data_IF_803288905352
#
_entry.id   IF_803288905352
#
_cell.length_a   1.000
_cell.length_b   1.000
_cell.length_c   1.000
_cell.angle_alpha   90.00
_cell.angle_beta   90.00
_cell.angle_gamma   90.00
#
_symmetry.space_group_name_H-M   'P 1'
#
loop_
_entity.id
_entity.type
_entity.pdbx_description
1 polymer ?
#
# COMPACT_ATOMS: atom_id res chain seq x y z
N UNK A 1 -25.33 19.83 19.93
CA UNK A 1 -24.35 20.91 19.59
C UNK A 1 -24.53 22.03 20.78
N UNK A 2 -25.41 21.77 21.29
CA UNK A 2 -25.96 22.80 22.34
C UNK A 2 -25.29 22.89 23.91
N UNK A 3 -24.75 21.58 23.80
CA UNK A 3 -24.26 21.48 25.26
C UNK A 3 -22.70 21.90 25.37
N UNK A 4 -21.91 21.40 24.27
CA UNK A 4 -20.49 21.85 24.54
C UNK A 4 -20.47 23.72 24.65
N UNK A 5 -21.53 24.36 24.22
CA UNK A 5 -21.34 25.53 24.23
C UNK A 5 -21.71 26.06 25.74
N UNK A 6 -22.28 25.42 26.53
CA UNK A 6 -22.86 25.76 28.06
C UNK A 6 -20.59 25.20 28.54
N UNK A 7 -20.69 23.97 28.57
CA UNK A 7 -19.35 23.52 29.48
C UNK A 7 -18.14 24.56 28.69
N UNK A 8 -18.41 25.18 27.70
CA UNK A 8 -17.15 26.23 27.36
C UNK A 8 -17.41 27.18 28.64
N UNK A 9 -18.36 27.68 28.58
CA UNK A 9 -18.94 28.74 28.78
C UNK A 9 -18.56 28.84 30.21
N UNK A 10 -19.27 27.88 30.73
CA UNK A 10 -19.09 27.30 32.02
C UNK A 10 -18.02 27.27 32.71
N UNK A 11 -16.59 26.96 32.08
CA UNK A 11 -15.33 26.77 31.84
C UNK A 11 -14.67 28.01 32.33
N UNK A 12 -14.87 29.16 30.74
CA UNK A 12 -14.57 30.85 30.97
C UNK A 12 -15.17 31.38 31.66
N UNK A 13 -16.13 30.86 32.80
CA UNK A 13 -16.76 31.85 33.98
C UNK A 13 -15.86 31.54 34.88
N UNK A 14 -15.71 30.24 35.55
CA UNK A 14 -14.97 30.07 36.47
C UNK A 14 -13.54 29.92 36.29
N UNK A 15 -12.83 30.00 35.31
CA UNK A 15 -11.42 31.01 35.28
C UNK A 15 -11.27 32.40 35.42
N UNK A 16 -12.35 33.34 35.28
CA UNK A 16 -12.57 35.08 35.35
C UNK A 16 -12.75 35.03 36.90
N UNK A 17 -13.19 33.95 37.49
CA UNK A 17 -13.48 34.47 39.10
C UNK A 17 -12.35 33.86 39.74
N UNK A 18 -11.52 33.18 38.92
CA UNK A 18 -9.84 32.80 39.98
C UNK A 18 -8.81 33.95 39.41
N UNK A 19 -9.03 34.92 38.70
CA UNK A 19 -8.36 35.60 38.17
C UNK A 19 -7.97 36.79 39.35
N UNK A 20 -6.66 36.68 40.51
CA UNK A 20 -6.63 37.57 40.84
C UNK A 20 -4.82 38.39 40.58
N UNK A 21 -4.78 39.37 40.34
CA UNK A 21 -3.74 39.94 40.24
C UNK A 21 -2.76 39.71 41.48
N UNK A 22 -1.72 39.15 41.62
CA UNK A 22 -0.62 38.73 42.97
C UNK A 22 0.09 40.14 42.40
N UNK A 23 0.57 40.69 43.68
CA UNK A 23 1.71 41.11 43.81
C UNK A 23 3.51 40.36 43.33
N UNK A 24 4.47 41.02 42.53
CA UNK A 24 5.44 40.82 42.64
C UNK A 24 6.31 39.67 43.91
N UNK A 25 5.86 40.35 44.75
CA UNK A 25 6.67 39.27 46.27
C UNK A 25 6.18 38.35 46.44
N UNK A 26 4.38 37.82 45.71
CA UNK A 26 3.71 36.96 46.24
C UNK A 26 3.95 35.52 45.52
N UNK A 27 4.22 36.28 43.93
CA UNK A 27 4.93 35.63 42.81
C UNK A 27 6.27 34.71 43.30
N UNK A 28 6.68 35.47 43.60
CA UNK A 28 8.42 34.90 44.18
C UNK A 28 8.49 33.79 45.07
N UNK A 29 7.55 33.76 46.33
CA UNK A 29 6.85 33.52 47.29
C UNK A 29 6.07 32.58 47.17
N UNK A 30 5.45 32.16 46.11
CA UNK A 30 4.55 30.93 45.21
C UNK A 30 5.72 29.89 44.57
N UNK A 31 6.64 30.97 43.94
CA UNK A 31 7.72 30.23 42.96
C UNK A 31 8.84 29.63 44.18
N UNK A 32 9.16 30.32 45.44
CA UNK A 32 9.93 29.19 46.70
C UNK A 32 9.46 28.11 46.85
N UNK A 33 7.92 28.08 46.79
CA UNK A 33 7.15 27.02 47.95
C UNK A 33 6.98 26.08 46.26
N UNK A 34 6.75 26.25 45.17
CA UNK A 34 6.70 24.93 44.10
C UNK A 34 8.48 24.66 44.26
N UNK A 35 9.67 25.28 44.13
CA UNK A 35 11.04 24.43 44.15
C UNK A 35 11.04 23.50 45.40
N UNK A 36 10.16 23.88 46.02
CA UNK A 36 10.46 23.17 47.47
C UNK A 36 9.27 21.53 47.15
N UNK A 37 8.36 21.52 45.90
CA UNK A 37 7.72 20.42 45.76
C UNK A 37 6.17 20.88 46.83
N UNK A 38 5.52 22.07 46.76
CA UNK A 38 4.58 22.53 47.65
C UNK A 38 3.59 22.18 45.96
N UNK A 39 2.60 21.16 46.44
CA UNK A 39 1.38 20.61 45.38
C UNK A 39 0.75 21.86 45.42
N UNK A 40 0.09 22.74 46.69
CA UNK A 40 -0.81 23.80 47.04
C UNK A 40 -0.71 24.77 45.85
N UNK A 41 0.88 25.14 46.09
CA UNK A 41 1.72 26.21 45.29
C UNK A 41 1.40 26.01 43.91
N UNK A 42 1.24 24.83 43.31
CA UNK A 42 1.63 24.39 41.65
C UNK A 42 0.05 24.74 41.57
N UNK A 43 -0.89 24.03 42.40
CA UNK A 43 -2.45 23.95 41.78
C UNK A 43 -2.75 25.54 41.70
N UNK A 44 -2.31 26.18 42.59
CA UNK A 44 -2.40 27.68 42.77
C UNK A 44 -1.85 28.54 41.61
N UNK A 45 -0.53 28.15 41.38
CA UNK A 45 0.32 28.88 39.97
C UNK A 45 -0.57 29.23 38.85
N UNK A 46 -1.07 27.53 38.59
CA UNK A 46 -1.94 27.02 37.47
C UNK A 46 -2.88 27.45 37.16
N UNK A 47 -3.62 27.52 38.22
CA UNK A 47 -4.95 28.65 38.16
C UNK A 47 -5.07 29.75 37.65
N UNK A 48 -3.84 31.14 38.10
CA UNK A 48 -3.76 32.52 37.31
C UNK A 48 -4.01 32.23 36.58
N UNK A 49 -2.92 30.86 35.32
CA UNK A 49 -2.04 31.37 34.51
C UNK A 49 -2.93 30.37 33.18
N UNK A 50 -4.11 29.60 33.77
CA UNK A 50 -5.29 28.80 32.66
C UNK A 50 -5.91 29.70 31.51
N UNK A 51 -5.97 31.21 31.94
CA UNK A 51 -5.99 32.11 30.97
C UNK A 51 -5.14 32.22 29.60
N UNK A 52 -4.07 31.91 30.08
CA UNK A 52 -3.05 32.16 28.83
C UNK A 52 -3.08 31.11 28.15
N UNK A 53 -3.72 30.17 28.11
CA UNK A 53 -4.11 28.20 27.23
C UNK A 53 -5.08 28.76 26.26
N UNK A 54 -5.61 29.49 26.59
CA UNK A 54 -7.27 30.01 26.02
C UNK A 54 -6.41 30.65 24.46
N UNK A 55 -6.05 31.41 24.20
CA UNK A 55 -5.33 32.08 22.38
C UNK A 55 -4.50 31.00 22.28
N UNK A 56 -3.44 30.10 22.67
CA UNK A 56 -2.87 29.26 22.67
C UNK A 56 -3.57 28.48 21.43
N UNK A 57 -4.65 27.39 22.49
CA UNK A 57 -5.81 26.89 22.22
C UNK A 57 -6.46 27.19 20.85
N UNK A 58 -6.59 28.19 20.66
CA UNK A 58 -7.33 29.23 19.49
C UNK A 58 -6.99 28.73 18.26
N UNK A 59 -5.31 29.07 18.20
CA UNK A 59 -4.97 28.85 16.79
C UNK A 59 -4.73 27.36 16.38
N UNK A 60 -5.36 26.45 16.97
CA UNK A 60 -4.78 25.39 16.78
C UNK A 60 -6.53 24.43 16.31
N UNK A 61 -7.32 25.36 16.69
CA UNK A 61 -8.93 24.61 16.18
C UNK A 61 -8.97 24.16 14.77
N UNK A 62 -9.57 23.17 14.83
CA UNK A 62 -9.83 22.62 13.68
C UNK A 62 -10.96 21.96 13.64
N UNK A 63 -11.97 21.69 12.45
CA UNK A 63 -13.16 21.32 12.49
C UNK A 63 -13.25 19.92 13.57
N UNK A 64 -12.53 19.13 13.28
CA UNK A 64 -12.10 17.42 13.92
C UNK A 64 -11.79 17.64 15.38
N UNK A 65 -11.31 18.58 16.12
CA UNK A 65 -11.15 18.69 17.57
C UNK A 65 -11.20 19.59 18.03
N UNK A 66 -12.27 19.01 19.42
CA UNK A 66 -12.64 19.87 20.29
C UNK A 66 -12.12 20.86 20.85
N UNK A 67 -12.34 22.17 21.35
CA UNK A 67 -11.16 23.44 21.57
C UNK A 67 -11.29 22.80 23.24
N UNK A 68 -12.34 22.51 23.99
CA UNK A 68 -11.66 21.30 25.41
C UNK A 68 -11.08 20.97 25.62
N UNK A 69 -10.74 19.64 24.55
CA UNK A 69 -9.68 18.91 24.59
C UNK A 69 -7.87 20.06 24.10
N UNK A 70 -8.55 20.62 23.35
CA UNK A 70 -7.07 21.32 23.39
C UNK A 70 -6.19 22.21 24.41
N UNK A 71 -7.71 22.65 25.14
CA UNK A 71 -7.55 23.47 26.24
C UNK A 71 -6.78 22.61 27.24
N UNK A 72 -7.27 21.60 27.79
CA UNK A 72 -6.58 20.34 28.52
C UNK A 72 -5.45 20.21 28.46
N UNK A 73 -5.32 19.85 26.79
CA UNK A 73 -4.00 19.39 26.74
C UNK A 73 -2.81 20.88 26.93
N UNK A 74 -2.96 21.36 26.53
CA UNK A 74 -2.24 23.01 27.05
C UNK A 74 -2.18 22.69 28.33
N UNK A 75 -2.88 22.60 29.01
CA UNK A 75 -3.29 22.36 30.75
C UNK A 75 -2.25 22.03 31.19
N UNK A 76 -1.80 20.69 30.40
CA UNK A 76 -1.13 19.56 30.87
C UNK A 76 0.69 20.01 30.52
N UNK A 77 0.80 21.25 29.55
CA UNK A 77 1.50 21.96 28.77
C UNK A 77 1.73 22.71 29.48
N UNK A 78 1.13 23.79 30.32
CA UNK A 78 1.41 24.45 31.16
C UNK A 78 1.92 23.91 32.86
N UNK A 79 1.21 23.05 33.33
CA UNK A 79 1.78 22.23 34.07
C UNK A 79 3.17 21.91 34.26
N UNK A 80 3.87 21.07 33.12
CA UNK A 80 5.13 20.98 32.38
C UNK A 80 6.29 22.60 32.55
N UNK A 81 5.60 23.36 32.43
CA UNK A 81 6.10 24.88 32.38
C UNK A 81 6.62 25.28 34.00
N UNK A 82 5.68 25.07 34.42
CA UNK A 82 5.59 25.41 35.88
C UNK A 82 6.84 24.71 36.70
N UNK A 83 6.78 23.42 36.56
CA UNK A 83 7.66 22.47 36.60
C UNK A 83 9.03 22.78 36.58
N UNK A 84 9.37 23.08 35.25
CA UNK A 84 10.67 22.89 34.75
C UNK A 84 11.05 24.53 34.62
N UNK A 85 10.02 26.33 35.06
CA UNK A 85 10.51 27.24 34.98
C UNK A 85 11.18 27.64 35.71
N UNK A 86 12.30 28.74 35.76
CA UNK A 86 13.50 29.02 37.14
C UNK A 86 13.24 30.92 36.45
N UNK A 87 12.76 31.26 37.49
CA UNK A 87 12.60 32.59 37.78
C UNK A 87 14.15 33.34 37.79
N UNK A 88 14.98 32.94 37.90
CA UNK A 88 16.29 33.26 38.63
C UNK A 88 16.65 33.63 36.92
N UNK A 89 16.21 33.11 36.08
CA UNK A 89 16.50 33.64 34.45
C UNK A 89 16.30 35.07 33.97
N UNK A 90 15.81 35.87 34.75
CA UNK A 90 14.92 36.88 34.17
C UNK A 90 14.06 37.15 32.95
N UNK A 91 13.08 36.13 33.07
CA UNK A 91 12.38 35.78 32.20
C UNK A 91 11.08 35.96 32.05
N UNK A 92 9.97 36.22 31.72
CA UNK A 92 8.66 36.71 31.71
C UNK A 92 8.12 35.01 31.83
N UNK A 93 7.84 34.24 32.72
CA UNK A 93 6.80 33.14 32.63
C UNK A 93 6.41 32.90 31.17
N UNK A 94 5.00 33.69 31.50
CA UNK A 94 4.64 33.84 29.87
C UNK A 94 5.08 33.41 28.64
N UNK A 95 6.46 33.78 28.33
CA UNK A 95 7.22 33.67 27.32
C UNK A 95 7.93 32.08 27.36
N UNK A 96 8.17 31.69 28.34
CA UNK A 96 8.09 30.51 28.76
C UNK A 96 7.33 29.13 28.75
N UNK A 97 6.34 29.64 29.04
CA UNK A 97 5.05 28.60 28.93
C UNK A 97 4.20 28.52 27.52
N UNK A 98 4.11 29.47 26.65
CA UNK A 98 3.83 29.69 25.30
C UNK A 98 4.56 28.05 24.77
N UNK A 99 5.82 28.05 24.80
CA UNK A 99 6.33 27.02 24.21
C UNK A 99 5.51 25.54 24.89
N UNK A 100 5.41 25.51 26.21
CA UNK A 100 5.28 24.03 26.51
C UNK A 100 3.70 23.73 25.84
N UNK A 101 3.31 24.91 26.02
CA UNK A 101 1.69 25.00 26.12
C UNK A 101 1.60 24.66 24.28
N UNK A 102 2.18 24.88 23.55
CA UNK A 102 2.45 24.65 21.86
C UNK A 102 2.78 23.48 21.43
N UNK A 103 3.61 23.11 22.26
CA UNK A 103 4.10 21.71 22.23
C UNK A 103 3.22 20.96 22.26
N UNK A 104 2.29 21.07 23.61
CA UNK A 104 1.63 19.86 24.24
C UNK A 104 0.49 19.80 22.97
N UNK A 105 -0.24 20.63 22.78
CA UNK A 105 -1.29 21.00 21.92
C UNK A 105 -0.89 20.08 20.74
N UNK A 106 0.54 20.52 20.05
CA UNK A 106 0.89 19.76 18.98
C UNK A 106 0.69 18.15 18.62
N UNK A 107 1.26 18.19 20.03
CA UNK A 107 1.92 16.54 20.02
C UNK A 107 0.48 16.02 20.23
N UNK A 108 -0.75 16.50 20.75
CA UNK A 108 -1.83 16.10 21.27
C UNK A 108 -2.55 15.51 19.76
N UNK A 109 -2.53 16.82 19.11
CA UNK A 109 -2.90 16.68 17.41
C UNK A 109 -2.53 16.03 16.70
N UNK A 110 -0.90 15.67 17.13
CA UNK A 110 -0.45 14.84 16.06
C UNK A 110 -0.85 12.92 16.70
N UNK A 111 -0.70 13.30 17.61
CA UNK A 111 -1.35 11.51 18.49
C UNK A 111 -2.74 11.31 18.27
N UNK A 112 -3.80 12.39 18.50
CA UNK A 112 -5.01 12.29 18.15
C UNK A 112 -6.21 12.41 16.79
N UNK A 113 -4.85 12.44 15.60
CA UNK A 113 -5.38 13.28 14.46
C UNK A 113 -6.11 11.53 13.98
N UNK A 114 -7.05 11.43 13.42
CA UNK A 114 -7.45 10.15 13.18
C UNK A 114 -8.09 9.07 13.18
N UNK A 115 -8.49 8.25 13.28
CA UNK A 115 -9.13 6.54 13.61
C UNK A 115 -7.91 5.65 13.66
N UNK A 116 -6.57 5.95 12.69
CA UNK A 116 -5.84 5.28 12.74
C UNK A 116 -4.74 6.09 12.94
N UNK A 117 -4.17 5.82 14.68
CA UNK A 117 -2.71 6.49 14.70
C UNK A 117 -1.44 6.17 14.24
N UNK A 118 -0.73 8.00 13.50
CA UNK A 118 -0.03 7.82 12.78
C UNK A 118 1.36 8.16 13.84
N UNK A 119 2.36 7.13 13.99
CA UNK A 119 3.90 7.63 14.38
C UNK A 119 3.95 9.21 15.01
N UNK A 120 4.83 9.52 15.52
CA UNK A 120 5.10 11.14 15.90
C UNK A 120 6.17 11.40 14.37
N UNK A 121 7.27 10.38 14.75
CA UNK A 121 7.96 10.81 13.93
C UNK A 121 7.61 10.67 12.29
N UNK A 122 6.56 10.18 12.07
CA UNK A 122 6.06 10.11 10.14
C UNK A 122 4.93 11.46 10.43
N UNK A 123 4.76 11.75 11.37
CA UNK A 123 4.22 13.58 10.92
C UNK A 123 5.64 14.26 10.36
N UNK A 124 6.12 14.65 11.11
CA UNK A 124 7.46 15.25 10.36
C UNK A 124 7.81 15.16 8.88
N UNK A 125 7.87 13.59 8.43
CA UNK A 125 8.21 13.69 6.82
C UNK A 125 6.71 13.54 5.95
N UNK A 126 5.61 13.65 6.78
CA UNK A 126 4.10 14.38 6.22
C UNK A 126 3.83 15.69 6.36
N UNK A 127 4.39 16.42 6.45
CA UNK A 127 4.57 17.69 6.89
C UNK A 127 5.53 18.42 5.73
N UNK A 128 6.57 17.46 5.52
CA UNK A 128 7.85 17.80 4.42
C UNK A 128 7.31 17.86 3.37
N UNK A 129 6.53 16.36 2.66
CA UNK A 129 5.92 15.73 1.89
C UNK A 129 4.67 16.88 1.74
N UNK A 130 3.90 17.16 2.33
CA UNK A 130 2.77 17.82 1.86
C UNK A 130 3.19 19.47 1.57
N UNK A 131 4.10 19.98 2.57
CA UNK A 131 5.23 21.56 1.88
C UNK A 131 5.14 21.29 0.81
N UNK A 132 6.40 20.41 -0.04
CA UNK A 132 6.82 19.87 -1.30
C UNK A 132 6.04 20.00 -2.08
N UNK A 133 4.54 18.95 -2.22
CA UNK A 133 3.56 18.84 -2.83
C UNK A 133 3.31 20.15 -3.36
N UNK A 134 2.70 20.95 -2.43
CA UNK A 134 2.18 21.93 -2.65
C UNK A 134 2.76 23.07 -3.51
N UNK A 135 3.86 23.29 -2.95
CA UNK A 135 5.33 24.01 -3.31
C UNK A 135 5.71 23.50 -5.08
N UNK A 136 5.46 22.34 -5.12
CA UNK A 136 5.90 21.76 -6.89
C UNK A 136 4.37 21.72 -7.30
N UNK A 137 3.22 21.76 -6.66
CA UNK A 137 1.94 22.14 -7.45
C UNK A 137 2.16 23.43 -8.19
N UNK A 138 2.44 24.50 -7.28
CA UNK A 138 2.15 25.87 -7.50
C UNK A 138 3.02 26.14 -8.00
N UNK A 139 4.42 25.58 -8.62
CA UNK A 139 5.53 25.80 -9.40
C UNK A 139 5.16 25.02 -10.88
N UNK A 140 4.20 24.23 -10.86
CA UNK A 140 4.04 23.16 -12.52
C UNK A 140 2.65 23.55 -12.69
N UNK A 141 2.04 24.03 -11.93
CA UNK A 141 0.48 24.12 -12.31
C UNK A 141 -0.46 23.28 -12.50
N UNK A 142 0.14 22.11 -12.33
CA UNK A 142 -0.07 20.24 -12.21
C UNK A 142 0.38 19.53 -11.42
N UNK A 143 -0.18 18.45 -10.87
CA UNK A 143 0.01 17.24 -9.78
C UNK A 143 1.33 17.13 -10.39
N UNK A 144 1.94 16.61 -8.99
CA UNK A 144 4.11 16.69 -9.03
C UNK A 144 3.81 14.99 -9.37
N UNK A 145 4.67 14.58 -9.81
CA UNK A 145 4.97 13.05 -10.51
C UNK A 145 5.76 12.37 -9.15
N UNK A 146 5.51 11.25 -8.30
CA UNK A 146 6.11 10.51 -7.51
C UNK A 146 7.84 10.64 -7.63
N UNK A 147 8.29 10.48 -8.87
CA UNK A 147 9.71 10.92 -9.30
C UNK A 147 9.93 12.26 -9.20
N UNK A 148 9.02 13.02 -9.63
CA UNK A 148 9.44 14.57 -9.42
C UNK A 148 9.29 15.25 -7.77
N UNK A 149 8.75 14.52 -6.80
CA UNK A 149 8.91 14.53 -5.41
C UNK A 149 10.23 13.89 -4.89
N UNK A 150 10.54 12.79 -5.25
CA UNK A 150 11.52 12.26 -5.19
C UNK A 150 12.57 12.91 -5.16
N UNK A 151 13.06 13.26 -6.64
CA UNK A 151 14.17 14.28 -6.52
C UNK A 151 13.77 15.36 -5.90
N UNK A 152 13.14 16.23 -5.60
CA UNK A 152 13.20 17.42 -4.45
C UNK A 152 13.11 17.06 -3.46
N UNK A 153 12.68 15.65 -2.64
CA UNK A 153 13.14 15.38 -1.44
C UNK A 153 14.32 14.89 -1.08
N UNK A 154 15.11 14.34 -2.16
CA UNK A 154 16.30 13.68 -2.21
C UNK A 154 15.72 11.60 -1.28
N UNK A 155 14.61 11.77 -1.31
CA UNK A 155 13.64 10.54 -0.89
C UNK A 155 14.27 9.06 -1.74
N UNK A 156 14.54 8.26 -1.24
CA UNK A 156 14.13 6.80 -2.09
C UNK A 156 12.90 6.17 -2.43
N UNK A 157 12.56 5.83 -3.32
CA UNK A 157 11.47 5.04 -4.08
C UNK A 157 10.69 4.32 -2.72
N UNK A 158 11.35 3.54 -2.07
CA UNK A 158 10.20 3.08 -1.06
C UNK A 158 9.90 3.91 0.10
N UNK A 159 10.94 4.91 1.01
CA UNK A 159 10.53 5.74 1.35
C UNK A 159 9.13 7.03 1.19
N UNK A 160 9.02 7.54 -0.03
CA UNK A 160 7.97 8.14 -0.93
C UNK A 160 6.66 6.68 -0.88
N UNK A 161 6.97 5.33 -0.83
CA UNK A 161 5.69 4.75 -1.18
C UNK A 161 5.29 4.25 0.44
N UNK A 162 6.26 4.07 1.41
CA UNK A 162 5.64 4.50 2.87
C UNK A 162 5.03 5.20 3.70
N UNK A 163 5.56 6.68 2.73
CA UNK A 163 4.81 7.76 3.17
C UNK A 163 3.61 7.86 2.53
N UNK A 164 2.77 6.94 1.27
CA UNK A 164 1.84 7.18 0.88
C UNK A 164 0.88 6.50 1.30
N UNK A 165 1.68 5.41 1.33
CA UNK A 165 0.86 4.17 2.50
C UNK A 165 0.27 4.83 4.22
N UNK A 166 1.22 5.18 4.27
CA UNK A 166 0.92 5.74 6.04
C UNK A 166 -0.37 7.17 5.30
N UNK A 167 -0.07 7.90 4.62
CA UNK A 167 -1.36 8.71 4.61
C UNK A 167 -2.79 8.25 3.95
N UNK A 168 -2.26 7.09 3.00
CA UNK A 168 -3.76 6.41 2.70
C UNK A 168 -4.38 5.88 3.67
N UNK A 169 -3.26 5.28 4.60
CA UNK A 169 -4.12 4.57 5.69
C UNK A 169 -4.71 5.64 6.66
N UNK A 170 -4.11 6.55 6.77
CA UNK A 170 -5.02 7.48 7.49
C UNK A 170 -6.10 8.34 6.77
N UNK A 171 -5.75 9.03 5.93
CA UNK A 171 -7.35 9.35 4.56
C UNK A 171 -7.97 8.25 3.51
N UNK A 172 -7.54 7.38 4.14
CA UNK A 172 -8.77 6.23 3.61
C UNK A 172 -9.80 5.51 4.47
N UNK A 173 -9.90 6.10 5.40
CA UNK A 173 -10.75 5.81 6.42
C UNK A 173 -12.42 6.36 6.52
N UNK A 174 -12.97 5.86 6.08
CA UNK A 174 -14.74 6.83 5.86
C UNK A 174 -15.42 6.15 6.60
N UNK A 175 -16.51 6.24 7.22
CA UNK A 175 -17.85 5.72 8.00
C UNK A 175 -18.87 4.89 7.38
N UNK A 176 -18.43 4.01 7.89
CA UNK A 176 -19.80 2.69 7.32
C UNK A 176 -21.30 3.02 7.25
N UNK A 177 -21.56 4.11 8.41
CA UNK A 177 -22.67 4.60 8.14
C UNK A 177 -22.86 5.51 7.12
N UNK A 178 -22.03 5.95 6.39
CA UNK A 178 -22.22 7.22 5.41
C UNK A 178 -23.26 6.47 4.43
N UNK A 179 -24.73 7.14 4.05
CA UNK A 179 -25.62 6.95 3.19
C UNK A 179 -24.75 7.06 1.56
N UNK A 180 -24.75 6.16 0.93
CA UNK A 180 -24.72 6.06 -0.57
C UNK A 180 -25.69 5.86 -1.06
N UNK A 181 -25.97 7.01 -2.02
CA UNK A 181 -27.22 7.66 -2.70
C UNK A 181 -28.19 9.01 -2.63
N UNK A 182 -28.93 9.16 -3.38
CA UNK A 182 -29.79 10.47 -2.81
C UNK A 182 -30.97 10.50 -2.38
N UNK A 183 -31.21 8.84 -1.85
CA UNK A 183 -32.83 8.73 -1.30
C UNK A 183 -32.52 8.70 0.81
N UNK A 184 -30.65 8.11 0.91
CA UNK A 184 -30.38 8.11 2.01
C UNK A 184 -30.40 6.21 2.75
N UNK A 185 -31.35 5.80 1.46
CA UNK A 185 -31.30 4.38 1.91
C UNK A 185 -30.74 3.23 1.97
N UNK A 186 -29.47 3.24 1.58
CA UNK A 186 -28.41 2.50 1.25
C UNK A 186 -26.52 3.07 1.82
N UNK A 187 -26.63 2.07 3.27
CA UNK A 187 -25.31 2.82 3.57
C UNK A 187 -24.00 1.92 3.10
N UNK A 188 -22.95 2.48 3.49
CA UNK A 188 -21.57 1.75 2.54
C UNK A 188 -21.68 0.34 3.40
N UNK A 189 -21.88 0.13 4.66
CA UNK A 189 -21.91 -0.84 5.12
C UNK A 189 -23.04 -2.00 4.56
N UNK A 190 -24.10 -1.39 3.76
CA UNK A 190 -25.10 -2.57 3.31
C UNK A 190 -24.15 -3.04 1.90
N UNK A 191 -23.34 -2.02 1.14
CA UNK A 191 -22.40 -2.42 0.46
C UNK A 191 -21.67 -3.71 0.40
N UNK A 192 -20.79 -3.36 1.59
CA UNK A 192 -19.62 -4.66 1.71
C UNK A 192 -20.31 -5.73 1.99
N UNK A 193 -19.50 -7.02 1.46
CA UNK A 193 -19.95 -8.37 1.11
C UNK A 193 -18.73 -8.94 1.97
N UNK A 194 -19.26 -9.93 2.82
CA UNK A 194 -18.43 -10.89 3.71
C UNK A 194 -18.13 -12.10 2.88
N UNK A 195 -16.57 -11.81 2.61
CA UNK A 195 -16.39 -12.63 1.59
C UNK A 195 -15.59 -14.32 2.87
N UNK A 196 -16.17 -13.96 3.66
CA UNK A 196 -16.05 -14.88 4.81
C UNK A 196 -15.99 -16.22 4.47
N UNK A 197 -14.93 -17.30 5.13
CA UNK A 197 -15.41 -18.96 5.17
C UNK A 197 -16.64 -19.33 5.75
N UNK A 198 -17.66 -19.58 5.10
CA UNK A 198 -19.43 -19.86 5.63
C UNK A 198 -20.06 -19.61 4.95
N UNK A 199 -19.63 -19.29 3.51
CA UNK A 199 -20.45 -19.44 2.62
C UNK A 199 -21.42 -20.73 2.40
N UNK A 200 -22.53 -21.19 2.19
CA UNK A 200 -23.23 -22.36 2.01
C UNK A 200 -22.81 -23.55 1.03
N UNK A 201 -22.28 -22.35 0.07
CA UNK A 201 -21.88 -23.27 -0.94
C UNK A 201 -20.13 -23.78 -0.46
N UNK A 202 -19.63 -23.09 -0.38
CA UNK A 202 -18.17 -23.11 0.67
C UNK A 202 -18.08 -24.45 1.48
N UNK A 203 -19.10 -23.90 2.14
CA UNK A 203 -19.47 -25.25 3.39
C UNK A 203 -20.15 -26.60 2.85
N UNK A 204 -20.84 -26.70 1.66
CA UNK A 204 -21.11 -27.67 0.76
C UNK A 204 -20.34 -28.49 0.38
N UNK A 205 -19.14 -27.47 -0.74
CA UNK A 205 -18.57 -27.99 -1.29
C UNK A 205 -17.32 -28.96 -0.42
N UNK A 206 -16.98 -28.01 0.57
CA UNK A 206 -16.08 -28.43 1.29
C UNK A 206 -16.51 -29.85 1.87
N UNK A 207 -17.30 -30.10 2.42
CA UNK A 207 -18.39 -31.29 2.98
C UNK A 207 -18.56 -32.28 1.81
N UNK A 208 -18.75 -31.87 0.65
CA UNK A 208 -18.83 -33.18 -0.20
C UNK A 208 -17.82 -33.86 -0.79
N UNK A 209 -16.37 -32.93 -0.54
CA UNK A 209 -15.25 -32.91 -1.10
C UNK A 209 -14.33 -34.03 -0.05
N UNK A 210 -14.77 -34.07 1.51
CA UNK A 210 -14.31 -34.57 2.65
C UNK A 210 -14.82 -35.75 2.25
N UNK A 211 -15.98 -36.21 2.55
CA UNK A 211 -17.12 -37.38 2.22
C UNK A 211 -16.39 -38.59 0.25
N UNK A 212 -16.08 -37.55 -0.22
CA UNK A 212 -15.56 -38.33 -1.86
C UNK A 212 -13.73 -38.47 -1.25
N UNK A 213 -12.71 -37.82 -0.44
CA UNK A 213 -11.80 -37.87 -0.03
C UNK A 213 -11.70 -39.28 1.17
N UNK A 214 -12.64 -39.42 1.82
CA UNK A 214 -13.02 -40.47 2.80
C UNK A 214 -13.69 -41.82 1.57
N UNK A 215 -14.61 -41.47 1.15
CA UNK A 215 -14.99 -43.00 0.14
C UNK A 215 -12.99 -42.87 -1.30
N UNK A 216 -12.75 -42.18 -1.04
CA UNK A 216 -11.09 -42.40 -1.68
C UNK A 216 -10.05 -43.54 -1.09
N UNK A 217 -10.19 -42.87 0.19
CA UNK A 217 -9.43 -43.61 1.29
C UNK A 217 -9.97 -45.15 1.24
N UNK A 218 -10.92 -45.41 1.42
CA UNK A 218 -11.53 -46.77 1.81
C UNK A 218 -11.20 -47.88 1.19
N UNK A 219 -11.27 -47.65 -0.63
CA UNK A 219 -10.40 -48.54 -1.34
C UNK A 219 -9.20 -48.54 -1.60
N UNK A 220 -8.02 -47.93 -0.94
CA UNK A 220 -6.54 -48.18 -0.54
C UNK A 220 -6.65 -49.57 0.50
N UNK A 221 -5.74 -50.07 0.20
CA UNK A 221 -5.22 -51.27 1.28
C UNK A 221 -4.89 -50.81 2.96
N UNK A 222 -5.52 -51.24 3.41
CA UNK A 222 -5.74 -50.83 4.85
C UNK A 222 -4.39 -49.99 5.99
N UNK A 223 -3.46 -50.57 5.28
CA UNK A 223 -2.00 -50.29 5.50
C UNK A 223 -1.19 -49.03 4.57
N UNK A 224 -1.82 -48.77 3.18
CA UNK A 224 -1.66 -47.82 2.65
C UNK A 224 -2.53 -46.33 3.53
N UNK A 225 -3.62 -46.85 3.50
CA UNK A 225 -4.61 -45.98 4.55
C UNK A 225 -3.95 -45.24 5.24
N UNK A 226 -3.53 -46.54 6.09
CA UNK A 226 -3.41 -45.44 8.14
C UNK A 226 -1.82 -45.10 7.79
N UNK A 227 -0.75 -45.21 6.90
CA UNK A 227 0.25 -44.20 6.66
C UNK A 227 -0.12 -43.46 5.95
N UNK A 228 -1.21 -43.05 4.60
CA UNK A 228 -1.45 -41.38 4.67
C UNK A 228 -2.28 -40.76 5.86
N UNK A 229 -3.37 -41.40 6.73
CA UNK A 229 -4.09 -40.44 7.62
C UNK A 229 -2.88 -39.75 8.27
N UNK A 230 -1.94 -40.81 9.19
CA UNK A 230 -0.87 -40.12 9.96
C UNK A 230 0.01 -39.07 9.52
N UNK A 231 0.11 -39.20 7.98
CA UNK A 231 1.13 -38.30 6.95
C UNK A 231 0.73 -36.98 7.00
N UNK A 232 -0.57 -37.17 6.85
CA UNK A 232 -1.52 -35.92 6.36
C UNK A 232 -2.28 -35.39 7.89
N UNK A 233 -2.25 -36.34 9.15
CA UNK A 233 -2.66 -35.89 9.89
C UNK A 233 -4.53 -35.48 10.24
N UNK A 234 -4.94 -36.46 9.30
CA UNK A 234 -6.58 -36.91 9.10
C UNK A 234 -7.16 -37.45 10.19
N UNK A 235 -6.54 -38.49 11.09
CA UNK A 235 -6.67 -38.98 12.52
C UNK A 235 -6.93 -37.94 13.74
N UNK A 236 -5.27 -37.16 13.90
CA UNK A 236 -4.74 -36.54 15.35
C UNK A 236 -4.75 -35.06 14.79
N UNK A 237 -4.89 -34.67 13.76
CA UNK A 237 -4.98 -33.50 13.17
C UNK A 237 -3.56 -32.74 13.51
N UNK A 238 -2.47 -33.56 13.48
CA UNK A 238 -1.45 -33.46 13.70
C UNK A 238 -0.56 -34.35 12.04
N UNK A 239 0.40 -33.55 11.21
CA UNK A 239 0.47 -34.09 10.47
C UNK A 239 2.57 -35.10 11.00
N UNK A 240 2.09 -36.40 10.75
CA UNK A 240 3.64 -36.72 11.61
C UNK A 240 4.90 -36.79 10.27
N UNK A 241 5.99 -37.15 10.66
CA UNK A 241 7.11 -36.90 9.51
C UNK A 241 7.31 -38.50 9.00
N UNK A 242 8.21 -38.71 8.35
CA UNK A 242 8.16 -40.40 7.18
C UNK A 242 9.03 -40.89 8.09
N UNK A 243 9.71 -40.39 9.53
CA UNK A 243 10.57 -41.35 10.57
C UNK A 243 9.82 -41.31 11.08
N UNK A 244 8.75 -40.95 12.06
CA UNK A 244 7.88 -41.35 12.99
C UNK A 244 6.81 -42.12 13.17
N UNK A 245 6.28 -42.17 11.44
CA UNK A 245 5.55 -42.89 10.25
C UNK A 245 6.26 -44.34 10.14
N UNK A 246 7.77 -44.07 9.84
CA UNK A 246 8.14 -45.49 9.97
C UNK A 246 9.00 -46.44 11.28
N UNK A 247 8.54 -45.37 12.70
CA UNK A 247 9.18 -46.12 13.71
C UNK A 247 7.93 -46.45 14.34
N UNK A 248 6.25 -46.01 14.05
CA UNK A 248 5.11 -46.23 14.26
C UNK A 248 4.87 -48.15 13.43
N UNK A 249 5.07 -48.15 12.10
CA UNK A 249 5.09 -49.36 11.42
C UNK A 249 6.09 -50.09 10.91
N UNK A 250 6.97 -50.08 11.51
CA UNK A 250 8.29 -50.97 11.63
C UNK A 250 8.72 -51.21 9.79
N UNK A 251 8.63 -49.90 9.82
CA UNK A 251 9.13 -50.10 8.52
C UNK A 251 10.68 -48.67 7.87
N UNK A 252 11.38 -49.37 6.95
CA UNK A 252 12.23 -48.15 6.18
C UNK A 252 11.39 -46.79 5.76
N UNK A 253 12.25 -45.60 6.51
CA UNK A 253 11.51 -44.31 6.00
C UNK A 253 11.26 -44.60 4.46
N UNK A 254 12.21 -44.76 3.56
CA UNK A 254 11.95 -44.89 2.11
C UNK A 254 10.64 -45.97 1.72
N UNK A 255 10.85 -47.42 2.64
CA UNK A 255 9.62 -47.32 2.01
C UNK A 255 8.06 -46.80 2.78
N UNK A 256 8.02 -46.39 3.60
CA UNK A 256 7.03 -45.29 3.84
C UNK A 256 6.68 -44.38 2.91
N UNK A 257 8.09 -43.69 2.72
CA UNK A 257 7.61 -42.85 1.12
C UNK A 257 7.39 -43.47 -0.35
N UNK A 258 7.83 -44.38 -0.55
CA UNK A 258 7.12 -45.45 -1.41
C UNK A 258 5.74 -45.72 -1.89
N UNK A 259 5.13 -46.13 -0.35
CA UNK A 259 4.01 -46.07 -0.16
C UNK A 259 3.00 -45.31 -0.66
N UNK A 260 3.30 -44.22 0.28
CA UNK A 260 2.59 -42.54 0.23
C UNK A 260 2.96 -42.14 -1.36
N UNK A 261 3.58 -41.82 -1.97
CA UNK A 261 3.73 -41.73 -3.41
C UNK A 261 3.08 -42.79 -4.44
N UNK A 262 2.80 -43.73 -3.99
CA UNK A 262 1.71 -45.46 -4.84
C UNK A 262 0.11 -44.67 -4.36
N UNK A 263 0.08 -44.56 -3.19
CA UNK A 263 -1.02 -44.20 -2.78
C UNK A 263 -1.59 -43.40 -3.35
N UNK A 264 -0.92 -41.93 -2.46
CA UNK A 264 -1.73 -40.44 -3.45
C UNK A 264 -1.40 -40.56 -5.09
N UNK A 265 -0.91 -41.35 -5.68
CA UNK A 265 -0.91 -41.81 -7.20
C UNK A 265 -2.54 -42.20 -7.36
N UNK A 266 -2.78 -43.42 -6.62
CA UNK A 266 -3.99 -44.13 -6.43
C UNK A 266 -5.07 -43.33 -6.78
N UNK A 267 -5.18 -42.30 -5.46
CA UNK A 267 -6.15 -41.20 -5.05
C UNK A 267 -6.68 -40.57 -5.88
N UNK A 268 -5.15 -39.74 -6.80
CA UNK A 268 -5.08 -38.49 -7.59
C UNK A 268 -6.08 -39.20 -8.75
N UNK A 269 -6.00 -40.34 -9.53
CA UNK A 269 -6.67 -41.50 -10.35
C UNK A 269 -8.24 -41.14 -10.06
N UNK A 270 -8.47 -42.11 -9.42
CA UNK A 270 -9.79 -42.40 -8.61
C UNK A 270 -10.73 -40.47 -8.46
N UNK A 271 -9.84 -39.46 -7.91
CA UNK A 271 -10.52 -38.17 -7.53
C UNK A 271 -10.67 -37.79 -9.10
N UNK A 272 -9.84 -37.91 -10.03
CA UNK A 272 -10.09 -37.20 -11.35
C UNK A 272 -11.46 -38.41 -12.02
N UNK A 273 -11.81 -39.25 -11.46
CA UNK A 273 -12.79 -40.40 -11.79
C UNK A 273 -13.68 -39.69 -11.47
N UNK A 274 -13.80 -39.43 -10.18
CA UNK A 274 -14.91 -38.66 -9.35
C UNK A 274 -15.18 -37.04 -9.81
N UNK A 275 -14.20 -36.51 -10.81
CA UNK A 275 -14.42 -35.26 -10.76
C UNK A 275 -14.04 -34.03 -9.75
N UNK A 276 -13.51 -34.33 -8.72
CA UNK A 276 -13.15 -33.85 -7.60
C UNK A 276 -12.15 -32.84 -8.01
N UNK A 277 -11.18 -33.10 -8.93
CA UNK A 277 -9.78 -32.89 -9.26
C UNK A 277 -10.23 -32.18 -10.90
N UNK A 278 -10.38 -31.09 -11.32
CA UNK A 278 -10.13 -30.73 -12.27
C UNK A 278 -9.11 -30.97 -13.29
N UNK A 279 -9.34 -31.23 -14.58
CA UNK A 279 -8.31 -31.96 -15.22
C UNK A 279 -7.52 -30.58 -15.80
N UNK A 280 -7.08 -29.74 -15.28
CA UNK A 280 -5.47 -29.41 -16.07
C UNK A 280 -4.81 -30.25 -16.31
N UNK A 281 -4.80 -30.42 -17.48
CA UNK A 281 -4.05 -31.52 -18.36
C UNK A 281 -2.80 -30.54 -18.43
N UNK A 282 -1.49 -31.30 -17.74
CA UNK A 282 -0.06 -31.15 -17.62
C UNK A 282 0.61 -31.42 -18.73
N UNK A 283 -0.18 -31.27 -19.91
CA UNK A 283 0.45 -31.67 -21.04
C UNK A 283 1.05 -29.84 -21.64
N UNK A 284 0.66 -28.57 -21.10
CA UNK A 284 0.98 -27.46 -21.35
C UNK A 284 1.66 -26.54 -20.61
N UNK A 285 2.99 -26.81 -20.32
CA UNK A 285 4.17 -25.76 -19.50
C UNK A 285 4.09 -24.99 -20.19
N UNK A 286 3.74 -24.60 -21.95
CA UNK A 286 4.44 -23.55 -22.17
C UNK A 286 3.38 -22.28 -22.70
N UNK A 287 2.28 -22.19 -23.13
CA UNK A 287 1.51 -21.75 -23.49
C UNK A 287 0.63 -21.58 -22.43
N UNK A 288 0.51 -20.56 -21.35
CA UNK A 288 -0.83 -20.06 -20.76
C UNK A 288 -0.77 -19.11 -21.80
N UNK A 289 -2.34 -19.83 -22.42
CA UNK A 289 -3.40 -18.81 -22.93
C UNK A 289 -3.49 -17.44 -22.29
N UNK A 290 -2.82 -16.14 -23.05
CA UNK A 290 -3.47 -15.24 -22.87
C UNK A 290 -4.55 -14.84 -23.98
N UNK A 291 -5.86 -14.79 -22.93
CA UNK A 291 -7.26 -14.50 -23.14
C UNK A 291 -7.06 -13.09 -23.93
N UNK A 292 -8.12 -13.23 -25.00
CA UNK A 292 -7.90 -11.75 -25.71
C UNK A 292 -8.15 -10.17 -25.29
N UNK A 293 -8.90 -10.40 -23.94
CA UNK A 293 -8.78 -9.39 -23.00
C UNK A 293 -7.90 -9.64 -21.72
N UNK A 294 -7.35 -10.59 -21.73
CA UNK A 294 -5.97 -10.14 -20.30
C UNK A 294 -5.05 -8.83 -20.29
N UNK A 295 -5.51 -7.68 -19.98
CA UNK A 295 -4.66 -6.71 -20.15
C UNK A 295 -3.37 -7.04 -18.97
N UNK A 296 -2.00 -6.52 -20.22
CA UNK A 296 -0.97 -6.83 -19.98
C UNK A 296 -0.69 -5.69 -18.66
N UNK A 297 -0.15 -6.25 -17.44
CA UNK A 297 0.19 -5.29 -16.15
C UNK A 297 1.94 -4.86 -16.84
N UNK A 298 2.03 -4.05 -17.10
CA UNK A 298 2.91 -2.99 -17.48
C UNK A 298 4.03 -3.29 -16.55
N UNK A 299 5.61 -3.65 -16.34
CA UNK A 299 6.51 -3.51 -15.21
C UNK A 299 6.84 -2.20 -14.76
N UNK A 300 5.99 -2.28 -13.66
CA UNK A 300 6.03 -0.90 -12.84
C UNK A 300 7.00 -0.97 -11.98
N UNK A 301 7.85 -0.13 -11.86
CA UNK A 301 8.77 0.41 -10.63
C UNK A 301 8.24 0.79 -9.57
N UNK A 302 9.23 0.94 -8.53
CA UNK A 302 8.33 0.36 -6.76
C UNK A 302 7.49 1.61 -6.45
N UNK A 303 7.53 2.90 -7.34
CA UNK A 303 6.74 4.46 -7.59
C UNK A 303 5.48 3.83 -8.79
N UNK A 304 5.43 2.55 -9.16
CA UNK A 304 4.29 2.61 -10.19
C UNK A 304 4.41 3.28 -11.57
N UNK A 305 5.61 4.03 -11.96
CA UNK A 305 5.81 4.29 -12.91
C UNK A 305 6.33 3.12 -14.05
N UNK A 306 5.31 2.58 -15.40
CA UNK A 306 6.19 1.79 -16.22
C UNK A 306 7.31 1.69 -16.72
N UNK A 307 8.55 0.87 -16.33
CA UNK A 307 9.38 0.99 -16.37
C UNK A 307 9.41 0.29 -17.77
N UNK A 308 10.05 1.03 -19.02
CA UNK A 308 9.57 0.89 -20.26
C UNK A 308 10.37 -0.57 -20.70
N UNK A 309 8.97 -1.08 -21.87
CA UNK A 309 9.22 -2.38 -22.28
C UNK A 309 9.52 -3.56 -21.82
N UNK A 310 8.72 -4.32 -20.91
CA UNK A 310 8.71 -5.27 -20.44
C UNK A 310 9.28 -6.08 -21.69
N UNK A 311 10.41 -7.09 -21.41
CA UNK A 311 11.02 -8.18 -22.34
C UNK A 311 9.93 -8.69 -22.83
N UNK A 312 9.03 -9.05 -22.23
CA UNK A 312 7.79 -9.78 -23.19
C UNK A 312 7.09 -9.06 -23.74
N UNK A 313 7.03 -7.70 -23.82
CA UNK A 313 6.01 -7.10 -24.50
C UNK A 313 7.28 -6.52 -26.13
N UNK A 314 8.57 -6.36 -25.97
CA UNK A 314 9.53 -6.53 -26.86
C UNK A 314 9.65 -7.95 -27.53
N UNK A 315 9.01 -9.20 -26.87
CA UNK A 315 8.87 -10.24 -27.66
C UNK A 315 7.73 -10.31 -28.25
N UNK A 316 6.44 -9.47 -27.98
CA UNK A 316 5.52 -9.80 -28.45
C UNK A 316 5.12 -9.16 -29.90
N UNK A 317 6.13 -7.66 -29.71
CA UNK A 317 6.21 -6.65 -30.66
C UNK A 317 7.03 -7.87 -31.78
N UNK A 318 7.65 -8.27 -31.67
CA UNK A 318 8.73 -8.97 -32.61
C UNK A 318 7.74 -10.09 -33.12
N UNK A 319 6.84 -10.82 -32.72
CA UNK A 319 6.11 -11.78 -32.56
C UNK A 319 4.76 -11.14 -33.95
N UNK A 320 4.15 -10.19 -33.76
CA UNK A 320 3.34 -9.42 -34.09
C UNK A 320 3.63 -9.32 -35.67
N UNK A 321 4.85 -8.70 -35.49
CA UNK A 321 5.85 -8.62 -36.73
C UNK A 321 5.89 -9.79 -37.62
N UNK A 322 6.42 -10.80 -37.28
CA UNK A 322 6.43 -12.18 -37.65
C UNK A 322 4.89 -12.75 -37.89
N UNK A 323 4.23 -12.35 -37.83
CA UNK A 323 2.88 -12.92 -37.55
C UNK A 323 2.29 -12.26 -39.48
N UNK A 324 2.15 -11.11 -39.09
CA UNK A 324 2.06 -9.84 -40.38
C UNK A 324 2.96 -10.18 -41.47
N UNK A 325 4.54 -10.69 -41.17
CA UNK A 325 5.15 -11.17 -42.08
C UNK A 325 4.70 -12.66 -42.43
N UNK A 326 4.14 -13.65 -42.19
CA UNK A 326 3.81 -14.74 -42.07
C UNK A 326 1.72 -14.61 -42.97
N UNK A 327 1.18 -13.11 -42.71
CA UNK A 327 0.28 -13.36 -43.16
C UNK A 327 0.23 -12.91 -44.75
N UNK A 328 0.94 -11.59 -45.01
CA UNK A 328 1.75 -11.45 -46.20
C UNK A 328 2.50 -12.35 -47.14
N UNK A 329 2.99 -13.10 -46.21
CA UNK A 329 3.85 -14.48 -47.40
C UNK A 329 2.97 -15.38 -47.87
N UNK A 330 1.72 -15.29 -46.99
CA UNK A 330 0.73 -16.32 -47.33
C UNK A 330 -0.53 -15.35 -48.47
N UNK A 331 -0.71 -14.37 -48.47
CA UNK A 331 -1.56 -13.52 -49.17
C UNK A 331 -0.46 -13.41 -50.36
N UNK A 332 0.64 -13.22 -50.28
CA UNK A 332 1.86 -13.31 -51.65
C UNK A 332 1.75 -14.53 -52.47
N UNK A 333 1.70 -15.82 -52.05
CA UNK A 333 1.27 -17.13 -52.15
C UNK A 333 0.13 -17.40 -52.69
N UNK A 334 -1.06 -17.21 -52.30
CA UNK A 334 -2.31 -16.71 -52.92
C UNK A 334 -2.57 -16.20 -54.22
N UNK A 335 -1.37 -15.06 -54.16
CA UNK A 335 -1.37 -14.31 -55.41
C UNK A 335 -0.84 -15.16 -56.84
N UNK A 336 -0.43 -15.94 -56.07
CA UNK A 336 1.03 -16.74 -56.95
C UNK A 336 0.26 -17.82 -57.82
N UNK A 337 -0.73 -18.16 -56.76
CA UNK A 337 -1.67 -19.17 -57.08
C UNK A 337 -3.07 -18.79 -58.10
N UNK A 338 -2.59 -17.31 -58.11
CA UNK A 338 -3.82 -17.14 -59.04
C UNK A 338 -3.37 -16.77 -60.35
N UNK A 339 -1.89 -16.87 -60.60
CA UNK A 339 -1.33 -16.64 -61.97
C UNK A 339 -1.12 -18.40 -62.73
N UNK A 340 -2.38 -18.77 -63.27
CA UNK A 340 -2.44 -20.24 -64.53
C UNK A 340 -3.64 -20.06 -64.57
N UNK A 341 -3.66 -19.40 -65.74
CA UNK A 341 -4.43 -20.31 -66.64
C UNK A 341 -4.26 -18.84 -67.77
N UNK A 342 -3.99 -19.34 -69.33
CA UNK A 342 -3.61 -18.06 -69.76
C UNK A 342 -4.63 -17.67 -71.05
N UNK A 343 -4.40 -16.60 -71.97
CA UNK A 343 -4.83 -16.02 -72.98
C UNK A 343 -6.55 -15.82 -72.30
N UNK A 344 -6.28 -14.05 -72.28
CA UNK A 344 -7.32 -12.86 -73.23
C UNK A 344 -7.44 -12.05 -72.36
N UNK A 345 -6.53 -11.23 -72.45
CA UNK A 345 -7.19 -9.50 -72.29
C UNK A 345 -5.51 -8.87 -71.68
N UNK A 346 -4.88 -8.81 -73.44
CA UNK A 346 -3.75 -8.34 -73.91
C UNK A 346 -4.79 -6.76 -74.92
N UNK A 347 -5.84 -6.31 -74.45
CA UNK A 347 -6.23 -4.72 -74.75
C UNK A 347 -7.17 -4.50 -73.67
N UNK A 348 -6.93 -2.43 -72.98
CA UNK A 348 -7.38 -1.89 -72.33
C UNK A 348 -6.84 -2.56 -70.97
N UNK A 349 -5.69 -1.19 -70.77
CA UNK A 349 -5.84 0.16 -70.83
C UNK A 349 -4.60 0.50 -70.59
N UNK A 350 -3.68 1.01 -72.06
CA UNK A 350 -2.55 1.95 -71.98
C UNK A 350 -3.33 3.09 -72.34
N UNK A 351 -3.98 3.69 -71.53
CA UNK A 351 -4.21 5.53 -71.20
C UNK A 351 -4.59 5.38 -69.46
N UNK A 352 -3.67 5.94 -68.86
CA UNK A 352 -3.21 7.05 -68.53
C UNK A 352 -1.87 7.30 -67.69
N UNK A 353 -0.63 7.82 -68.67
CA UNK A 353 0.32 8.65 -68.18
C UNK A 353 0.07 10.61 -67.73
N UNK A 354 0.47 11.24 -67.21
CA UNK A 354 1.70 11.02 -66.73
C UNK A 354 1.90 11.18 -65.40
N UNK A 355 4.00 10.61 -64.89
CA UNK A 355 4.95 11.59 -64.68
C UNK A 355 5.27 12.41 -63.75
N UNK A 356 6.27 12.19 -63.50
CA UNK A 356 7.72 12.87 -62.82
C UNK A 356 8.31 12.18 -61.64
N UNK A 357 9.52 11.91 -61.75
CA UNK A 357 10.79 12.69 -61.65
C UNK A 357 11.13 13.13 -59.99
N UNK A 358 12.43 12.06 -59.47
CA UNK A 358 13.68 12.49 -59.54
C UNK A 358 13.99 13.62 -58.70
N UNK A 359 14.41 13.19 -57.58
CA UNK A 359 15.63 14.28 -56.88
C UNK A 359 16.72 13.37 -56.22
N UNK A 360 18.01 13.37 -56.82
CA UNK A 360 18.85 12.52 -56.31
C UNK A 360 19.91 13.39 -55.28
N UNK A 361 20.35 12.83 -54.55
CA UNK A 361 21.75 12.73 -54.02
C UNK A 361 22.64 14.10 -53.80
N UNK A 362 23.83 14.12 -52.46
CA UNK A 362 24.70 14.91 -52.46
C UNK A 362 24.28 15.94 -51.14
N UNK A 363 25.22 15.98 -49.95
CA UNK A 363 26.82 16.02 -49.81
C UNK A 363 27.34 15.37 -48.91
N UNK A 364 28.83 14.92 -49.01
CA UNK A 364 30.12 14.17 -48.28
C UNK A 364 30.45 14.83 -47.88
N UNK A 365 31.27 14.70 -46.50
CA UNK A 365 32.76 14.93 -45.95
C UNK A 365 32.36 16.18 -45.01
N UNK A 366 33.02 16.52 -43.74
CA UNK A 366 34.37 16.82 -43.83
C UNK A 366 34.74 16.27 -42.05
N UNK A 367 35.57 15.30 -41.98
CA UNK A 367 36.96 15.77 -41.31
C UNK A 367 37.12 15.56 -40.11
N UNK A 368 37.74 14.86 -38.80
CA UNK A 368 38.97 13.94 -38.94
C UNK A 368 39.50 13.94 -37.36
N UNK A 369 40.04 12.68 -37.31
CA UNK A 369 40.53 12.53 -35.63
C UNK A 369 40.21 13.17 -34.45
N UNK A 370 40.40 12.83 -33.55
CA UNK A 370 41.85 11.77 -32.98
C UNK A 370 41.56 10.36 -32.77
N UNK A 371 42.39 9.94 -32.91
CA UNK A 371 42.92 8.19 -32.60
C UNK A 371 44.03 8.88 -31.74
N UNK A 372 44.65 8.09 -30.60
CA UNK A 372 44.86 6.91 -30.12
C UNK A 372 45.11 6.62 -28.68
N UNK A 373 45.76 5.22 -28.22
CA UNK A 373 45.29 4.94 -27.42
C UNK A 373 45.89 3.84 -26.34
N UNK A 374 46.08 2.80 -25.40
CA UNK A 374 46.60 2.39 -25.11
C UNK A 374 46.77 2.36 -23.46
N UNK A 375 46.82 1.28 -22.32
CA UNK A 375 47.33 -0.02 -22.45
C UNK A 375 46.82 -0.52 -21.17
N UNK A 376 47.10 -2.12 -21.02
CA UNK A 376 47.47 -2.81 -19.46
C UNK A 376 47.58 -2.70 -18.35
N UNK A 377 46.75 -3.01 -17.23
CA UNK A 377 47.67 -3.93 -16.75
C UNK A 377 46.37 -4.55 -14.96
N UNK A 378 46.15 -5.75 -15.40
CA UNK A 378 46.60 -6.36 -13.99
C UNK A 378 46.35 -6.44 -12.63
N UNK A 379 45.57 -7.70 -11.68
CA UNK A 379 45.78 -8.00 -10.15
C UNK A 379 45.37 -7.09 -9.38
N UNK A 380 44.44 -7.32 -8.75
CA UNK A 380 44.12 -8.15 -7.39
C UNK A 380 42.81 -7.62 -7.01
#
# INVERSE_FOLDING_TARGET
MSENVDSINQYFKKISEVSEDLSREEMEKLWKRIKKGDTAAKQRMMELNLRLVIPAAKRFMRKDIDLLDLIEEGNLGLLQAIEKFDPSKGFRFSTYAIYWIDQAIRKYIDEQSGAIKIPSHAWGDIKKWTRTWNALKDSLEREPSLTEMSRELDWSARKIKSILETINAAKGIDSLALAIGEEDEVTLEDTLTDDGKGNPDDVFSRSSSNSALLAALEELNPRDKEILMMRNGLKTNEPMTLSEVSKIMGLSRERVRQIEERAISHIRKKAHKLGILETHNISDRRTRQIHTGMELKNKTNVLGEIVGTSALEKLLKKRMEEIKLREAAKRAKSAHSFKKTPAKAKKELKKTFPAKEKSAKIAVSRIKKTKTPQKNKKKK
#
